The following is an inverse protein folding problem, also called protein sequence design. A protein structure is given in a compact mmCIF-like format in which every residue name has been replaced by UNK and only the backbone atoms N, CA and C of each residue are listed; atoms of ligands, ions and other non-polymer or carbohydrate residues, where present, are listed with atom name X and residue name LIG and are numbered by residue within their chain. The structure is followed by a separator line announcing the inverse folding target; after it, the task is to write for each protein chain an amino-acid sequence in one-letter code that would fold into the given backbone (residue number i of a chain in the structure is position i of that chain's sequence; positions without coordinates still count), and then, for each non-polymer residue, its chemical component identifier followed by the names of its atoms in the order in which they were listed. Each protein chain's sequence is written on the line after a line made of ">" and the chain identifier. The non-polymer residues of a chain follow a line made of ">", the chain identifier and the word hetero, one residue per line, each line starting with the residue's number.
data_IF_018026596356
#
_entry.id   IF_018026596356
#
_cell.length_a   1.000
_cell.length_b   1.000
_cell.length_c   1.000
_cell.angle_alpha   90.00
_cell.angle_beta   90.00
_cell.angle_gamma   90.00
#
_symmetry.space_group_name_H-M   'P 1'
#
loop_
_entity.id
_entity.type
_entity.pdbx_description
1 polymer ?
#
# COMPACT_ATOMS: atom_id res chain seq x y z
N UNK A 1 -59.96 41.00 -48.01
CA UNK A 1 -58.89 41.46 -47.25
C UNK A 1 -59.09 39.94 -46.11
N UNK A 2 -57.57 39.09 -45.78
CA UNK A 2 -57.85 38.32 -44.79
C UNK A 2 -56.06 37.81 -45.31
N UNK A 3 -55.30 38.49 -44.42
CA UNK A 3 -53.96 37.94 -44.03
C UNK A 3 -53.54 37.26 -42.69
N UNK A 4 -52.17 36.65 -42.58
CA UNK A 4 -52.11 36.15 -41.57
C UNK A 4 -51.83 34.92 -41.63
N UNK A 5 -50.69 33.95 -41.99
CA UNK A 5 -49.34 34.23 -41.43
C UNK A 5 -48.61 32.63 -40.27
N UNK A 6 -48.19 32.39 -41.19
CA UNK A 6 -47.62 30.46 -40.83
C UNK A 6 -46.99 31.03 -39.47
N UNK A 7 -46.92 30.20 -38.04
CA UNK A 7 -45.36 30.91 -37.29
C UNK A 7 -44.34 29.13 -37.38
N UNK A 8 -43.44 29.34 -37.22
CA UNK A 8 -42.74 27.85 -36.69
C UNK A 8 -42.34 27.71 -35.61
N UNK A 9 -42.46 26.73 -34.83
CA UNK A 9 -41.67 25.83 -33.61
C UNK A 9 -40.59 25.91 -33.82
N UNK A 10 -39.71 27.03 -32.68
CA UNK A 10 -38.62 26.83 -31.98
C UNK A 10 -38.32 25.36 -31.34
N UNK A 11 -37.35 24.48 -31.56
CA UNK A 11 -36.69 23.83 -30.38
C UNK A 11 -36.00 24.50 -29.81
N UNK A 12 -35.80 25.06 -28.55
CA UNK A 12 -35.27 25.19 -27.68
C UNK A 12 -33.98 24.09 -26.82
N UNK A 13 -33.11 23.72 -27.58
CA UNK A 13 -31.87 22.89 -26.71
C UNK A 13 -31.03 23.18 -25.63
N UNK A 14 -32.39 23.64 -24.08
CA UNK A 14 -31.36 24.19 -23.69
C UNK A 14 -30.14 23.16 -23.02
N UNK A 15 -28.85 23.19 -23.26
CA UNK A 15 -27.77 22.93 -22.90
C UNK A 15 -27.45 23.73 -20.71
N UNK A 16 -28.24 22.63 -19.82
CA UNK A 16 -28.01 23.04 -18.90
C UNK A 16 -25.99 23.12 -18.40
N UNK A 17 -25.55 24.00 -17.64
CA UNK A 17 -24.26 24.10 -17.30
C UNK A 17 -24.04 23.50 -16.35
N UNK A 18 -23.20 22.22 -16.45
CA UNK A 18 -22.76 21.31 -15.02
C UNK A 18 -21.76 22.22 -14.65
N UNK A 19 -21.94 22.68 -13.41
CA UNK A 19 -21.48 23.17 -12.37
C UNK A 19 -20.33 22.50 -11.74
N UNK A 20 -19.11 21.98 -12.48
CA UNK A 20 -17.98 21.40 -11.54
C UNK A 20 -17.66 22.29 -10.19
N UNK A 21 -18.08 22.14 -9.09
CA UNK A 21 -17.67 22.19 -7.45
C UNK A 21 -16.30 21.72 -7.60
N UNK A 22 -15.48 22.58 -7.91
CA UNK A 22 -14.03 22.25 -7.35
C UNK A 22 -13.68 22.02 -5.92
N UNK A 23 -13.47 20.74 -5.76
CA UNK A 23 -13.41 20.50 -3.94
C UNK A 23 -11.71 21.18 -3.93
N UNK A 24 -11.86 22.06 -3.45
CA UNK A 24 -9.96 22.22 -2.96
C UNK A 24 -9.84 21.79 -1.60
N UNK A 25 -9.64 20.29 -1.91
CA UNK A 25 -9.00 19.80 -0.85
C UNK A 25 -7.24 19.85 -0.89
N UNK A 26 -6.83 20.90 0.40
CA UNK A 26 -6.06 21.02 0.68
C UNK A 26 -4.93 19.71 0.98
N UNK A 27 -4.45 19.16 0.63
CA UNK A 27 -3.45 18.15 0.97
C UNK A 27 -2.56 18.72 1.57
N UNK A 28 -2.63 18.86 3.27
CA UNK A 28 -1.03 19.08 4.00
C UNK A 28 -0.48 18.24 4.07
N UNK A 29 0.70 17.96 3.01
CA UNK A 29 2.07 17.58 2.64
C UNK A 29 3.10 18.03 4.24
N UNK A 30 2.85 16.76 4.98
CA UNK A 30 4.37 17.40 6.00
C UNK A 30 5.24 16.79 5.45
N UNK A 31 6.30 17.33 4.53
CA UNK A 31 7.61 16.49 4.42
C UNK A 31 7.87 16.06 5.56
N UNK A 32 8.60 14.78 5.35
CA UNK A 32 8.96 14.18 6.58
C UNK A 32 10.20 14.78 6.77
N UNK A 33 10.87 14.79 7.79
CA UNK A 33 11.72 15.76 8.38
C UNK A 33 12.75 13.98 8.04
N UNK A 34 13.41 14.21 7.19
CA UNK A 34 14.72 13.21 6.86
C UNK A 34 15.59 13.51 8.13
N UNK A 35 15.94 12.82 9.10
CA UNK A 35 17.15 13.38 9.91
C UNK A 35 17.91 12.55 9.19
N UNK A 36 19.02 13.33 9.15
CA UNK A 36 19.80 12.77 7.82
C UNK A 36 21.21 12.85 9.08
N UNK A 37 21.40 11.99 9.93
CA UNK A 37 21.98 11.65 11.35
C UNK A 37 22.83 10.31 10.47
N UNK A 38 24.01 11.06 10.08
CA UNK A 38 25.06 10.26 9.34
C UNK A 38 26.14 10.40 9.81
N UNK A 39 25.94 9.19 11.31
CA UNK A 39 26.54 8.37 12.13
C UNK A 39 27.50 7.16 12.04
N UNK A 40 28.63 7.71 11.28
CA UNK A 40 29.77 6.09 10.81
C UNK A 40 29.46 5.41 11.66
N UNK A 41 28.64 5.18 13.22
CA UNK A 41 28.90 3.74 13.26
C UNK A 41 27.50 3.05 13.34
N UNK A 42 26.51 3.72 12.63
CA UNK A 42 25.44 2.94 11.77
C UNK A 42 26.04 2.03 10.39
N UNK A 43 26.72 2.67 9.92
CA UNK A 43 27.39 1.94 8.62
C UNK A 43 28.90 1.03 9.10
N UNK A 44 28.97 0.58 10.00
CA UNK A 44 29.76 -0.46 10.28
C UNK A 44 28.67 -1.79 10.96
N UNK A 45 27.33 -1.83 11.39
CA UNK A 45 26.76 -2.28 11.81
C UNK A 45 25.20 -2.74 11.04
N UNK A 46 25.05 -2.17 9.63
CA UNK A 46 24.38 -2.32 8.77
C UNK A 46 22.81 -1.27 9.11
N UNK A 47 21.75 -1.54 8.08
CA UNK A 47 21.11 -0.47 8.29
C UNK A 47 19.69 -1.49 8.69
N UNK A 48 18.77 -0.19 9.42
CA UNK A 48 17.25 -0.24 9.81
C UNK A 48 16.58 -0.78 9.15
N UNK A 49 15.54 -2.32 9.81
CA UNK A 49 13.90 -2.38 9.11
C UNK A 49 13.34 -0.92 9.37
N UNK A 50 12.02 -1.10 8.17
CA UNK A 50 10.84 0.12 8.37
C UNK A 50 10.44 -0.32 9.69
N UNK A 51 9.49 0.48 10.21
CA UNK A 51 8.56 0.64 11.30
C UNK A 51 7.53 -0.48 10.47
N UNK A 52 6.85 -1.14 11.36
CA UNK A 52 5.55 -1.70 11.24
C UNK A 52 4.56 -1.49 12.57
N UNK A 53 3.35 -0.84 11.65
CA UNK A 53 2.13 -0.50 12.28
C UNK A 53 0.87 -1.99 12.35
N UNK A 54 0.53 -1.86 13.37
CA UNK A 54 -0.93 -2.57 13.31
C UNK A 54 -2.06 -2.30 13.92
N UNK A 55 -3.36 -1.90 13.54
CA UNK A 55 -3.80 -1.57 14.05
C UNK A 55 -5.69 -2.15 13.50
N UNK A 56 -6.37 -1.88 14.53
CA UNK A 56 -7.87 -2.71 15.04
C UNK A 56 -7.99 -3.66 15.30
N UNK A 57 -9.16 -5.04 14.37
CA UNK A 57 -9.75 -6.00 14.66
C UNK A 57 -8.69 -7.22 15.35
N UNK A 58 -7.64 -6.93 14.02
CA UNK A 58 -6.80 -7.90 14.40
C UNK A 58 -5.45 -7.83 15.61
N UNK A 59 -5.82 -7.06 16.29
CA UNK A 59 -5.20 -6.84 17.57
C UNK A 59 -5.61 -7.04 18.95
N UNK A 60 -5.56 -7.73 19.63
CA UNK A 60 -6.21 -7.78 20.74
C UNK A 60 -5.54 -8.07 22.83
N UNK A 61 -5.76 -7.30 23.00
CA UNK A 61 -4.78 -7.21 24.42
C UNK A 61 -3.36 -7.07 23.89
N UNK A 62 -3.48 -6.67 22.64
CA UNK A 62 -1.94 -5.92 22.42
C UNK A 62 -0.96 -7.20 21.93
N UNK A 63 -1.98 -7.93 21.66
CA UNK A 63 -1.63 -9.02 20.73
C UNK A 63 -1.99 -9.37 19.65
N UNK A 64 -1.22 -9.64 18.34
CA UNK A 64 -1.43 -9.92 17.42
C UNK A 64 -2.82 -11.26 16.70
N UNK A 65 -3.62 -11.37 15.97
CA UNK A 65 -4.20 -12.65 15.42
C UNK A 65 -3.38 -13.34 14.98
N UNK A 66 -3.22 -14.74 15.74
CA UNK A 66 -2.69 -15.91 15.80
C UNK A 66 -1.63 -15.68 13.81
N UNK A 67 -3.19 -15.79 13.26
CA UNK A 67 -2.71 -15.84 11.64
C UNK A 67 -2.02 -14.81 10.87
N UNK A 68 -1.24 -13.73 11.79
CA UNK A 68 -0.33 -12.34 11.29
C UNK A 68 0.70 -12.74 12.26
N UNK A 69 1.68 -12.53 11.35
CA UNK A 69 2.96 -12.84 12.07
C UNK A 69 3.44 -11.48 11.61
N UNK A 70 4.75 -10.97 12.30
CA UNK A 70 5.78 -10.00 11.93
C UNK A 70 6.97 -10.18 12.04
N UNK A 71 7.84 -10.18 11.17
CA UNK A 71 9.51 -10.16 11.05
C UNK A 71 9.75 -8.80 11.01
N UNK A 72 11.05 -8.60 11.55
CA UNK A 72 11.76 -7.27 11.58
C UNK A 72 13.43 -7.84 11.86
N UNK A 73 14.02 -7.74 10.99
CA UNK A 73 15.72 -7.39 11.14
C UNK A 73 15.99 -6.24 10.85
N UNK A 74 17.63 -6.17 11.42
CA UNK A 74 18.47 -5.23 10.57
C UNK A 74 19.60 -6.01 9.67
N UNK A 75 20.23 -4.86 8.61
CA UNK A 75 20.99 -5.37 7.38
C UNK A 75 22.16 -5.77 8.31
N UNK A 76 23.00 -6.43 7.41
CA UNK A 76 24.45 -6.79 7.23
C UNK A 76 25.35 -5.36 7.07
N UNK A 77 26.23 -5.29 7.94
CA UNK A 77 26.88 -3.68 7.80
C UNK A 77 28.67 -4.50 7.35
N UNK A 78 29.60 -3.31 7.17
CA UNK A 78 30.77 -3.78 6.34
C UNK A 78 31.54 -4.70 7.24
N UNK A 79 31.22 -4.82 8.26
CA UNK A 79 31.82 -5.93 9.52
C UNK A 79 31.17 -7.27 9.31
N UNK A 80 30.32 -7.54 8.25
CA UNK A 80 29.37 -8.36 8.61
C UNK A 80 28.73 -8.97 9.39
N UNK A 81 28.29 -7.94 10.84
CA UNK A 81 27.61 -7.96 11.72
C UNK A 81 26.24 -7.62 11.37
N UNK A 82 25.00 -7.78 11.60
CA UNK A 82 23.84 -7.14 11.58
C UNK A 82 23.33 -6.41 13.00
N UNK A 83 22.51 -5.37 12.26
CA UNK A 83 22.12 -4.50 12.80
C UNK A 83 20.96 -4.95 14.12
N UNK A 84 21.18 -4.35 15.60
CA UNK A 84 20.39 -4.62 15.97
C UNK A 84 18.81 -3.71 15.86
N UNK A 85 18.34 -3.71 15.98
CA UNK A 85 16.88 -3.15 15.81
C UNK A 85 16.51 -2.18 16.74
N UNK A 86 16.87 -0.97 16.29
CA UNK A 86 16.33 0.17 17.62
C UNK A 86 14.73 0.10 17.88
N UNK A 87 14.73 0.67 19.25
CA UNK A 87 13.41 0.59 19.69
C UNK A 87 12.20 1.31 18.67
N UNK A 88 12.58 2.11 18.19
CA UNK A 88 11.95 3.16 17.25
C UNK A 88 11.03 2.55 16.19
N UNK A 89 11.61 1.66 15.78
CA UNK A 89 11.51 0.62 14.33
C UNK A 89 10.24 -0.73 15.01
N UNK A 90 10.29 -0.85 16.20
CA UNK A 90 9.68 -2.07 16.61
C UNK A 90 8.04 -2.38 16.67
N UNK A 91 7.44 -3.59 16.28
CA UNK A 91 6.20 -3.41 16.15
C UNK A 91 5.37 -2.31 16.76
N UNK A 92 4.47 -1.84 16.19
CA UNK A 92 3.67 -0.60 17.47
C UNK A 92 2.33 -1.46 17.43
N UNK A 93 1.55 -2.19 17.87
CA UNK A 93 0.24 -2.56 17.87
C UNK A 93 -0.86 -2.17 18.58
N UNK A 94 -1.73 -1.65 17.60
CA UNK A 94 -3.26 -0.62 18.71
C UNK A 94 -4.37 -1.45 18.37
N UNK A 95 -5.31 -1.20 19.20
CA UNK A 95 -6.46 -2.00 19.15
C UNK A 95 -7.69 -1.06 18.23
N UNK A 96 -7.66 -0.30 18.37
CA UNK A 96 -8.00 1.11 17.58
C UNK A 96 -7.52 1.69 16.61
N UNK A 97 -8.24 1.88 15.26
CA UNK A 97 -8.28 3.01 14.74
C UNK A 97 -8.61 4.26 14.58
N UNK A 98 -7.61 4.94 14.73
CA UNK A 98 -7.72 6.22 15.06
C UNK A 98 -8.44 7.45 14.31
N UNK A 99 -8.69 6.94 12.99
CA UNK A 99 -9.93 7.19 11.55
C UNK A 99 -10.47 5.99 11.23
N UNK A 100 -11.07 5.72 11.73
CA UNK A 100 -12.10 4.15 11.32
C UNK A 100 -12.85 4.86 10.08
N UNK A 101 -13.43 6.03 10.33
CA UNK A 101 -14.98 6.63 9.40
C UNK A 101 -14.37 7.42 8.17
N UNK A 102 -13.04 7.01 7.64
CA UNK A 102 -12.19 7.75 6.57
C UNK A 102 -12.52 6.61 5.59
N UNK A 103 -12.82 5.50 6.03
CA UNK A 103 -12.79 4.43 4.59
C UNK A 103 -13.73 4.22 4.28
N UNK A 104 -15.22 4.46 5.42
CA UNK A 104 -16.64 4.41 5.27
C UNK A 104 -17.19 5.01 4.16
N UNK A 105 -16.86 6.72 3.92
CA UNK A 105 -17.28 7.35 3.11
C UNK A 105 -16.71 7.95 1.88
N UNK A 106 -15.63 6.98 1.66
CA UNK A 106 -15.16 7.35 0.20
C UNK A 106 -15.54 6.36 -0.71
N UNK A 107 -16.01 5.00 -1.01
CA UNK A 107 -15.62 3.62 -1.53
C UNK A 107 -16.74 3.38 -2.31
N UNK A 108 -16.82 4.40 -3.58
CA UNK A 108 -18.12 3.53 -4.57
C UNK A 108 -18.62 2.29 -4.56
N UNK A 109 -19.59 1.74 -4.14
CA UNK A 109 -20.33 0.53 -4.22
C UNK A 109 -20.17 -0.72 -5.31
N UNK A 110 -19.51 -0.08 -5.94
CA UNK A 110 -19.01 -1.67 -6.98
C UNK A 110 -17.87 -1.33 -8.00
N UNK A 111 -16.60 -0.86 -7.27
CA UNK A 111 -15.35 -0.82 -7.84
C UNK A 111 -14.89 -2.06 -7.02
N UNK A 112 -14.01 -3.01 -8.29
CA UNK A 112 -13.27 -3.73 -7.87
C UNK A 112 -11.57 -3.60 -8.72
N UNK A 113 -10.93 -3.47 -8.13
CA UNK A 113 -9.46 -3.92 -8.36
C UNK A 113 -8.74 -5.02 -8.00
N UNK A 114 -8.33 -5.76 -9.02
CA UNK A 114 -7.71 -7.21 -8.91
C UNK A 114 -6.08 -6.99 -9.48
N UNK A 115 -4.82 -7.29 -8.60
CA UNK A 115 -3.68 -6.75 -8.58
C UNK A 115 -3.06 -8.42 -8.75
N UNK A 116 -2.37 -8.45 -10.09
CA UNK A 116 -1.83 -9.84 -10.02
C UNK A 116 -2.57 -11.22 -9.89
N UNK A 117 -3.62 -11.01 -10.50
CA UNK A 117 -4.89 -11.92 -10.51
C UNK A 117 -4.90 -12.22 -12.12
N UNK A 118 -5.16 -13.98 -12.11
CA UNK A 118 -5.48 -14.39 -13.67
C UNK A 118 -6.92 -14.20 -13.75
N UNK A 119 -6.99 -14.05 -15.25
CA UNK A 119 -8.37 -13.67 -15.69
C UNK A 119 -9.52 -14.18 -15.49
N UNK A 120 -9.42 -15.57 -15.49
CA UNK A 120 -10.34 -16.63 -15.02
C UNK A 120 -11.03 -16.27 -13.72
N UNK A 121 -10.14 -16.14 -12.37
CA UNK A 121 -10.39 -15.53 -11.21
C UNK A 121 -10.86 -14.39 -11.23
N UNK A 122 -10.16 -13.30 -11.94
CA UNK A 122 -11.35 -12.00 -11.96
C UNK A 122 -12.52 -11.68 -12.26
N UNK A 123 -12.89 -12.76 -13.73
CA UNK A 123 -13.93 -13.05 -14.05
C UNK A 123 -15.18 -13.43 -13.45
N UNK A 124 -14.91 -14.63 -12.15
CA UNK A 124 -15.79 -15.18 -11.36
C UNK A 124 -15.40 -14.12 -9.85
N UNK A 125 -14.71 -13.19 -10.21
CA UNK A 125 -15.38 -12.39 -8.55
C UNK A 125 -15.83 -11.30 -9.24
N UNK A 126 -15.67 -10.40 -10.69
CA UNK A 126 -16.24 -9.85 -11.14
C UNK A 126 -17.96 -10.27 -11.29
N UNK A 127 -18.03 -11.09 -11.70
CA UNK A 127 -19.29 -11.86 -11.68
C UNK A 127 -20.35 -11.47 -10.10
N UNK A 128 -19.96 -11.77 -9.41
CA UNK A 128 -20.38 -12.18 -8.09
C UNK A 128 -20.46 -10.90 -7.28
N UNK A 129 -20.08 -9.65 -7.83
CA UNK A 129 -19.78 -8.20 -7.58
C UNK A 129 -20.55 -7.49 -8.62
N UNK A 130 -21.21 -7.61 -9.55
CA UNK A 130 -21.19 -6.21 -10.45
C UNK A 130 -20.41 -5.41 -10.99
N UNK A 131 -19.22 -5.08 -10.82
CA UNK A 131 -18.35 -4.65 -10.69
C UNK A 131 -17.50 -4.08 -11.67
N UNK A 132 -17.11 -2.67 -12.14
CA UNK A 132 -16.18 -2.41 -13.13
C UNK A 132 -14.76 -2.81 -12.58
N UNK A 133 -13.84 -3.49 -13.58
CA UNK A 133 -12.48 -4.66 -12.90
C UNK A 133 -11.64 -3.57 -13.32
N UNK A 134 -10.74 -3.00 -13.11
CA UNK A 134 -9.37 -2.76 -13.39
C UNK A 134 -8.05 -3.33 -12.95
N UNK A 135 -7.82 -4.17 -13.65
CA UNK A 135 -6.95 -4.85 -14.02
C UNK A 135 -5.43 -4.09 -14.10
N UNK A 136 -4.45 -3.79 -13.05
CA UNK A 136 -3.41 -3.40 -14.03
C UNK A 136 -2.11 -4.02 -13.70
N UNK A 137 -1.95 -4.83 -14.93
CA UNK A 137 -0.48 -6.16 -15.09
C UNK A 137 1.29 -5.49 -14.67
N UNK A 138 0.91 -3.95 -14.52
CA UNK A 138 2.20 -4.16 -13.52
C UNK A 138 2.14 -2.15 -13.46
N UNK A 139 2.17 -1.62 -11.92
CA UNK A 139 2.51 -0.78 -11.79
C UNK A 139 3.91 -0.12 -11.41
N UNK A 140 4.29 0.43 -13.62
CA UNK A 140 5.49 1.68 -13.04
C UNK A 140 4.72 2.93 -12.93
N UNK A 141 4.82 2.94 -11.38
CA UNK A 141 4.02 4.30 -10.93
C UNK A 141 5.83 4.82 -10.39
N UNK A 142 5.94 5.81 -11.42
CA UNK A 142 6.55 7.31 -9.99
C UNK A 142 6.22 7.90 -9.45
N UNK A 143 6.18 7.89 -7.86
CA UNK A 143 5.82 8.10 -7.08
C UNK A 143 4.82 7.51 -6.02
N UNK A 144 3.37 8.52 -6.03
CA UNK A 144 2.61 7.52 -5.43
C UNK A 144 1.45 6.87 -5.82
N UNK A 145 1.28 5.84 -5.48
CA UNK A 145 0.27 4.82 -6.16
C UNK A 145 -1.03 4.39 -4.77
N UNK A 146 -2.00 5.35 -5.28
CA UNK A 146 -3.00 4.99 -4.06
C UNK A 146 -4.11 4.60 -4.97
N UNK A 147 -4.53 2.89 -4.75
CA UNK A 147 -6.48 2.62 -5.11
C UNK A 147 -6.90 2.31 -3.82
N UNK A 148 -8.13 3.10 -4.29
CA UNK A 148 -9.15 3.23 -3.37
C UNK A 148 -10.61 2.56 -4.40
N UNK A 149 -10.95 1.10 -3.47
CA UNK A 149 -11.86 0.34 -4.29
C UNK A 149 -12.95 -0.33 -3.03
N UNK A 150 -13.96 -0.68 -3.39
CA UNK A 150 -14.78 -1.57 -2.87
C UNK A 150 -14.40 -3.01 -2.19
N UNK A 151 -13.78 -3.06 -2.95
CA UNK A 151 -13.01 -4.68 -3.25
C UNK A 151 -11.83 -4.40 -3.79
N UNK A 152 -10.10 -4.58 -3.25
CA UNK A 152 -9.06 -4.65 -3.90
C UNK A 152 -8.80 -6.69 -3.44
N UNK A 153 -8.38 -7.00 -4.50
CA UNK A 153 -8.18 -8.78 -4.85
C UNK A 153 -6.21 -8.32 -5.09
N UNK A 154 -5.80 -8.84 -4.32
CA UNK A 154 -4.07 -8.96 -3.97
C UNK A 154 -3.80 -11.08 -4.36
N UNK A 155 -3.66 -11.03 -5.48
CA UNK A 155 -2.67 -12.26 -6.23
C UNK A 155 -1.50 -12.42 -6.61
N UNK A 156 -0.72 -13.61 -5.92
CA UNK A 156 0.45 -13.98 -6.91
C UNK A 156 1.72 -13.20 -6.19
N UNK A 157 2.62 -12.96 -6.74
CA UNK A 157 3.80 -12.10 -6.44
C UNK A 157 3.90 -10.90 -7.35
N UNK A 158 3.80 -9.93 -6.78
CA UNK A 158 4.31 -8.28 -6.98
C UNK A 158 5.58 -7.76 -6.39
N UNK A 159 6.26 -7.20 -7.44
CA UNK A 159 7.89 -6.68 -7.19
C UNK A 159 7.10 -4.84 -7.12
N UNK A 160 7.43 -4.36 -6.15
CA UNK A 160 7.34 -2.74 -6.16
C UNK A 160 8.87 -2.19 -6.38
N UNK A 161 9.63 -1.81 -8.02
CA UNK A 161 10.58 -0.93 -7.60
C UNK A 161 10.53 -0.02 -7.60
N UNK A 162 9.85 1.00 -8.07
CA UNK A 162 9.82 2.45 -8.96
C UNK A 162 8.54 3.51 -7.72
N UNK A 163 7.62 2.51 -6.88
CA UNK A 163 6.38 3.34 -6.68
C UNK A 163 7.11 3.72 -5.05
N UNK A 164 7.20 4.43 -4.52
CA UNK A 164 7.70 5.43 -3.46
C UNK A 164 6.59 5.46 -2.33
N UNK A 165 5.40 5.45 -2.71
CA UNK A 165 4.66 5.36 -1.67
C UNK A 165 3.35 4.65 -2.32
N UNK A 166 2.82 3.31 -1.31
CA UNK A 166 1.16 2.41 -2.40
C UNK A 166 0.40 2.64 -1.01
N UNK A 167 -0.65 2.71 -1.01
CA UNK A 167 -1.59 3.43 -0.09
C UNK A 167 -3.20 2.49 -0.96
N UNK A 168 -3.48 1.46 0.37
CA UNK A 168 -4.25 1.00 -0.03
C UNK A 168 -5.87 1.35 0.58
N UNK A 169 -6.81 1.73 0.26
CA UNK A 169 -8.34 1.69 0.75
C UNK A 169 -9.14 0.85 0.07
N UNK A 170 -9.44 0.04 1.15
CA UNK A 170 -10.96 -0.97 0.64
C UNK A 170 -11.89 -0.58 1.54
N UNK A 171 -13.22 -1.15 1.19
CA UNK A 171 -13.98 -1.91 1.97
C UNK A 171 -13.56 -2.96 2.55
N UNK A 172 -13.30 -3.71 1.24
CA UNK A 172 -12.78 -5.34 1.38
C UNK A 172 -11.37 -5.53 -0.03
N UNK A 173 -10.30 -5.95 1.38
CA UNK A 173 -9.10 -6.17 0.85
C UNK A 173 -8.98 -7.72 0.91
N UNK A 174 -8.94 -8.17 -0.02
CA UNK A 174 -8.09 -10.18 -0.37
C UNK A 174 -6.81 -10.47 -0.65
N UNK A 175 -6.23 -10.91 -0.08
CA UNK A 175 -5.03 -11.72 -0.48
C UNK A 175 -5.23 -13.33 -0.30
N UNK A 176 -4.41 -13.05 -1.97
CA UNK A 176 -4.86 -14.98 -2.31
C UNK A 176 -3.43 -15.62 -2.36
N UNK A 177 -2.75 -16.08 -2.21
CA UNK A 177 -1.54 -16.38 -1.96
C UNK A 177 -0.33 -15.32 -2.90
N UNK A 178 -0.41 -14.45 -2.05
CA UNK A 178 -0.45 -12.79 -2.42
C UNK A 178 1.15 -12.62 -1.61
N UNK A 179 2.54 -12.34 -2.88
CA UNK A 179 3.77 -11.69 -2.30
C UNK A 179 3.91 -10.29 -2.46
N UNK A 180 3.78 -9.36 -2.37
CA UNK A 180 4.29 -8.07 -1.84
C UNK A 180 5.61 -7.85 -1.76
N UNK A 181 6.85 -7.60 -2.33
CA UNK A 181 7.74 -6.67 -2.25
C UNK A 181 8.37 -5.77 -2.86
N UNK A 182 8.35 -4.89 -1.96
CA UNK A 182 8.98 -3.32 -2.05
C UNK A 182 10.17 -3.14 -1.83
N UNK A 183 11.19 -2.73 -2.72
CA UNK A 183 12.61 -2.36 -2.70
C UNK A 183 12.87 -0.62 -2.75
N UNK A 184 12.79 0.14 -1.74
CA UNK A 184 13.01 1.41 -1.85
C UNK A 184 13.43 1.91 -0.64
N UNK A 185 14.36 3.21 -1.18
CA UNK A 185 14.90 4.08 0.39
C UNK A 185 13.84 4.78 0.84
N UNK A 186 12.90 5.27 0.26
CA UNK A 186 11.68 6.66 0.76
C UNK A 186 10.48 6.18 0.54
N UNK A 187 9.69 5.69 1.20
CA UNK A 187 8.57 5.53 1.44
C UNK A 187 7.57 4.68 2.95
N UNK A 188 6.46 4.35 2.35
CA UNK A 188 5.47 3.13 3.21
C UNK A 188 4.57 2.60 2.44
N UNK A 189 4.33 1.44 2.69
CA UNK A 189 3.21 0.95 2.70
C UNK A 189 1.80 1.32 3.57
N UNK A 190 0.90 1.50 2.91
CA UNK A 190 -0.51 1.66 3.94
C UNK A 190 -1.34 1.20 3.47
N UNK A 191 -2.15 -0.07 4.00
CA UNK A 191 -3.23 -0.38 3.64
C UNK A 191 -4.82 -0.37 5.37
N UNK A 192 -5.66 -0.03 4.61
CA UNK A 192 -6.59 0.20 5.60
C UNK A 192 -7.66 -0.31 4.58
N UNK A 193 -8.57 -1.29 5.45
CA UNK A 193 -10.00 -2.03 4.62
C UNK A 193 -10.91 -2.17 6.11
N UNK A 194 -11.61 -2.28 5.91
CA UNK A 194 -12.90 -2.68 6.37
C UNK A 194 -12.62 -3.89 7.00
N UNK A 195 -12.35 -4.94 5.86
CA UNK A 195 -12.45 -6.31 6.16
C UNK A 195 -11.59 -6.71 5.12
N UNK A 196 -10.79 -7.70 5.68
CA UNK A 196 -9.59 -8.12 5.67
C UNK A 196 -9.72 -9.71 5.26
N UNK A 197 -9.70 -10.34 4.17
CA UNK A 197 -9.49 -12.10 3.52
C UNK A 197 -8.43 -12.62 3.55
N UNK A 198 -8.32 -13.13 4.12
CA UNK A 198 -6.64 -14.06 4.17
C UNK A 198 -6.91 -15.43 3.47
N UNK A 199 -6.29 -15.45 2.58
CA UNK A 199 -6.02 -17.11 1.83
C UNK A 199 -5.01 -17.93 1.33
N UNK A 200 -4.97 -18.90 1.46
CA UNK A 200 -3.39 -19.69 1.86
C UNK A 200 -2.48 -18.32 2.49
N UNK A 201 -1.23 -18.68 1.82
CA UNK A 201 -0.45 -18.18 2.50
C UNK A 201 0.10 -16.78 2.17
N UNK A 202 0.43 -15.85 2.36
CA UNK A 202 0.54 -13.82 1.92
C UNK A 202 1.50 -13.52 2.79
N UNK A 203 2.19 -12.79 2.12
CA UNK A 203 3.33 -11.64 2.66
C UNK A 203 3.35 -10.29 2.04
N UNK A 204 3.72 -9.84 2.65
CA UNK A 204 4.44 -8.31 2.73
C UNK A 204 5.53 -7.81 3.30
N UNK A 205 6.33 -7.51 2.49
CA UNK A 205 8.11 -7.57 2.18
C UNK A 205 8.47 -5.98 1.98
N UNK A 206 8.49 -5.27 3.22
CA UNK A 206 9.85 -3.92 2.46
C UNK A 206 11.51 -4.45 2.49
N UNK A 207 12.27 -3.77 1.99
CA UNK A 207 13.90 -3.36 2.12
C UNK A 207 13.91 -2.38 1.86
N UNK A 208 15.28 -2.06 2.23
CA UNK A 208 16.06 -0.65 1.47
C UNK A 208 17.38 -1.54 0.42
N UNK A 209 16.99 -1.08 -1.14
CA UNK A 209 18.15 -0.96 -1.61
C UNK A 209 19.64 -1.49 -0.91
N UNK A 210 20.49 -2.68 -1.57
CA UNK A 210 21.75 -2.54 -1.21
C UNK A 210 22.70 -1.64 -1.41
N UNK A 211 23.58 -1.12 -0.64
CA UNK A 211 24.20 -0.13 -1.48
C UNK A 211 25.26 -0.44 -0.66
N UNK A 212 26.54 -0.05 -1.22
CA UNK A 212 28.14 0.13 -1.14
C UNK A 212 28.59 1.57 -0.20
N UNK A 213 27.87 2.27 0.13
CA UNK A 213 28.48 3.43 0.67
C UNK A 213 26.96 3.85 1.97
N UNK A 214 25.53 4.12 1.78
CA UNK A 214 25.00 4.61 2.67
C UNK A 214 23.96 3.65 3.29
N UNK A 215 23.42 3.56 4.21
CA UNK A 215 22.44 2.74 5.06
C UNK A 215 21.11 3.30 5.22
N UNK A 216 20.14 3.22 4.32
CA UNK A 216 18.77 3.86 4.62
C UNK A 216 18.26 2.66 5.07
N UNK A 217 17.28 3.44 6.25
CA UNK A 217 16.00 2.55 6.84
C UNK A 217 14.99 1.51 5.77
N UNK A 218 14.63 0.62 5.75
CA UNK A 218 13.98 0.30 4.89
C UNK A 218 12.45 0.72 5.18
N UNK A 219 11.41 1.18 3.88
CA UNK A 219 10.11 1.41 4.80
C UNK A 219 8.71 0.63 5.13
N UNK A 220 8.46 1.69 5.95
CA UNK A 220 7.23 1.44 6.69
C UNK A 220 6.20 0.64 6.05
N UNK A 221 5.68 -0.24 7.17
CA UNK A 221 4.40 -1.09 7.00
C UNK A 221 3.51 -0.30 7.85
N UNK A 222 2.20 -0.14 7.30
CA UNK A 222 1.28 -0.01 8.51
C UNK A 222 -0.25 -0.53 7.62
N UNK A 223 -0.73 -1.60 8.50
CA UNK A 223 -2.17 -2.55 8.63
C UNK A 223 -3.15 -2.03 9.33
N UNK A 224 -4.31 -1.21 8.73
CA UNK A 224 -5.43 -0.98 9.47
C UNK A 224 -6.61 -1.96 9.61
N UNK A 225 -6.94 -2.95 9.60
CA UNK A 225 -8.37 -3.32 9.38
C UNK A 225 -9.43 -3.20 10.80
N UNK A 226 -10.52 -2.49 10.40
CA UNK A 226 -11.10 -2.02 11.02
C UNK A 226 -12.56 -2.95 11.52
N UNK A 227 -12.97 -3.81 10.93
CA UNK A 227 -13.95 -4.46 11.25
C UNK A 227 -13.75 -5.95 11.52
N UNK A 228 -13.36 -6.67 10.51
CA UNK A 228 -13.78 -8.06 10.46
C UNK A 228 -11.96 -8.34 9.98
N UNK A 229 -11.66 -9.88 10.28
CA UNK A 229 -10.52 -10.54 9.33
C UNK A 229 -11.17 -12.38 9.02
N UNK A 230 -11.61 -12.59 7.99
CA UNK A 230 -11.55 -13.54 7.00
C UNK A 230 -10.60 -14.49 7.05
N UNK A 231 -11.24 -16.15 6.45
CA UNK A 231 -10.73 -16.64 5.76
C UNK A 231 -9.42 -17.45 6.33
N UNK A 232 -8.72 -18.73 6.52
CA UNK A 232 -8.06 -19.81 6.61
C UNK A 232 -6.78 -19.56 6.42
N UNK A 233 -6.19 -18.45 5.73
CA UNK A 233 -4.87 -18.04 5.12
C UNK A 233 -4.28 -17.03 6.27
N UNK A 234 -2.66 -16.66 6.07
CA UNK A 234 -1.62 -16.22 7.05
C UNK A 234 -1.24 -15.39 6.35
N UNK A 235 -0.63 -14.45 6.96
CA UNK A 235 -0.26 -12.44 6.38
C UNK A 235 1.34 -12.77 7.10
N UNK A 236 2.16 -12.95 6.56
CA UNK A 236 3.59 -11.87 7.21
C UNK A 236 3.80 -10.97 6.63
N UNK A 237 3.94 -10.06 7.51
CA UNK A 237 4.54 -8.98 7.54
C UNK A 237 5.98 -8.59 7.76
N UNK A 238 7.12 -8.72 6.97
CA UNK A 238 8.61 -8.80 6.87
C UNK A 238 8.80 -7.25 6.80
N UNK A 239 9.91 -6.85 7.75
CA UNK A 239 10.92 -5.48 7.04
C UNK A 239 11.86 -5.82 7.42
N UNK A 240 13.21 -5.50 6.31
CA UNK A 240 14.42 -6.22 6.53
C UNK A 240 15.53 -4.81 6.20
N UNK A 241 16.49 -4.58 7.58
CA UNK A 241 17.35 -3.78 6.76
C UNK A 241 18.49 -4.02 5.69
N UNK A 242 18.99 -2.88 4.69
CA UNK A 242 19.99 -3.21 3.49
C UNK A 242 21.14 -3.82 4.22
N UNK A 243 21.64 -4.91 3.18
CA UNK A 243 22.75 -6.03 3.61
C UNK A 243 23.81 -4.22 3.17
N UNK A 244 24.96 -4.67 3.09
CA UNK A 244 26.15 -4.21 2.80
C UNK A 244 26.62 -5.09 1.73
N UNK A 245 27.00 -4.79 0.53
CA UNK A 245 27.56 -5.76 -0.61
C UNK A 245 28.79 -4.82 -1.08
N UNK A 246 30.06 -5.18 -0.79
CA UNK A 246 31.02 -4.83 -1.58
C UNK A 246 31.27 -5.10 -3.09
N UNK A 247 31.11 -3.67 -3.80
CA UNK A 247 31.20 -3.60 -4.85
C UNK A 247 32.55 -4.18 -5.25
N UNK A 248 32.54 -5.58 -5.75
CA UNK A 248 33.92 -6.10 -6.63
C UNK A 248 34.35 -4.98 -7.58
N UNK A 249 34.79 -3.97 -7.39
CA UNK A 249 35.80 -2.75 -8.27
C UNK A 249 36.38 -4.27 -8.81
N UNK A 250 36.34 -4.39 -10.45
CA UNK A 250 37.36 -4.75 -11.11
C UNK A 250 38.29 -3.76 -11.29
N UNK A 251 39.16 -4.07 -10.84
CA UNK A 251 40.57 -3.57 -11.15
C UNK A 251 40.84 -3.42 -12.60
N UNK A 252 40.71 -2.21 -13.81
CA UNK A 252 41.38 -2.26 -15.25
C UNK A 252 42.98 -3.07 -14.53
N UNK A 253 42.73 -4.12 -15.19
CA UNK A 253 44.41 -4.34 -15.62
C UNK A 253 45.32 -3.64 -16.71
#
# INVERSE_FOLDING_TARGET
>A
MSLTILLPVLFYSGCLPVTTKKVNTEVHYREPQVDLDLTFAVQSRGGQPGAIRVAGVVVKDSTLDSRIKIEQEGGVGFSGGRATVNKEYLPKLKEHVEDADAVRNFINENTLVAIGCDAKRVANLALRNSSRVIATPTANANGVLEIEANMIVLCNELKLEHAHILILNSDKLMLMNASYTKIGLIGFIVIKTNKLGLFGKNMIYTTAPTASSSFFSAESIQLDVIQDLAGDGTLLLKSSGPDYKEDKFSTPK
#
